data_IF_373112596470
#
_entry.id   IF_373112596470
#
_cell.length_a   1.000
_cell.length_b   1.000
_cell.length_c   1.000
_cell.angle_alpha   90.00
_cell.angle_beta   90.00
_cell.angle_gamma   90.00
#
_symmetry.space_group_name_H-M   'P 1'
#
loop_
_entity.id
_entity.type
_entity.pdbx_description
1 polymer ?
#
# COMPACT_ATOMS: atom_id res chain seq x y z
N UNK A 1 5.81 -3.90 -34.59
CA UNK A 1 5.78 -2.72 -33.96
C UNK A 1 4.22 -2.25 -32.84
N UNK A 2 3.48 -2.88 -33.18
CA UNK A 2 2.03 -2.56 -32.21
C UNK A 2 1.92 -3.14 -30.87
N UNK A 3 2.56 -4.38 -30.62
CA UNK A 3 2.62 -4.67 -29.35
C UNK A 3 3.61 -3.81 -28.07
N UNK A 4 5.04 -3.01 -29.38
CA UNK A 4 5.76 -2.01 -28.01
C UNK A 4 5.08 -1.11 -28.40
N UNK A 5 4.64 -0.52 -29.19
CA UNK A 5 3.28 0.81 -28.35
C UNK A 5 2.40 0.10 -27.27
N UNK A 6 2.42 -0.94 -26.84
CA UNK A 6 0.90 -1.10 -26.18
C UNK A 6 1.61 -1.76 -25.07
N UNK A 7 3.09 -1.59 -25.07
CA UNK A 7 4.16 -2.35 -23.75
C UNK A 7 4.53 -1.03 -23.31
N UNK A 8 5.12 0.20 -24.13
CA UNK A 8 5.66 1.62 -23.45
C UNK A 8 4.33 2.45 -22.78
N UNK A 9 3.25 2.52 -22.97
CA UNK A 9 2.07 2.99 -22.88
C UNK A 9 1.59 2.48 -21.39
N UNK A 10 1.87 1.36 -21.55
CA UNK A 10 1.30 0.20 -19.91
C UNK A 10 2.31 0.93 -18.80
N UNK A 11 3.72 0.82 -19.66
CA UNK A 11 4.47 1.18 -18.87
C UNK A 11 4.50 2.76 -17.92
N UNK A 12 4.17 3.69 -18.66
CA UNK A 12 4.18 4.66 -18.38
C UNK A 12 2.90 5.09 -17.53
N UNK A 13 1.65 4.12 -17.65
CA UNK A 13 0.22 4.26 -17.15
C UNK A 13 0.67 3.40 -15.37
N UNK A 14 1.10 2.20 -15.36
CA UNK A 14 1.42 1.42 -14.44
C UNK A 14 2.42 2.02 -13.72
N UNK A 15 3.90 2.42 -14.12
CA UNK A 15 4.67 2.38 -13.43
C UNK A 15 5.03 4.48 -13.13
N UNK A 16 4.78 4.80 -13.71
CA UNK A 16 4.69 6.22 -13.86
C UNK A 16 3.68 7.16 -12.87
N UNK A 17 2.59 6.71 -13.67
CA UNK A 17 1.41 7.85 -13.33
C UNK A 17 0.60 6.67 -12.00
N UNK A 18 0.70 5.60 -12.05
CA UNK A 18 0.51 4.89 -10.81
C UNK A 18 1.49 5.14 -9.42
N UNK A 19 2.43 5.04 -9.64
CA UNK A 19 3.79 5.88 -8.76
C UNK A 19 3.38 6.77 -8.54
N UNK A 20 2.98 7.93 -8.99
CA UNK A 20 2.62 9.60 -8.59
C UNK A 20 1.52 9.60 -8.32
N UNK A 21 0.12 8.25 -8.36
CA UNK A 21 -0.78 9.18 -7.87
C UNK A 21 -1.07 8.21 -6.38
N UNK A 22 -0.25 6.83 -6.16
CA UNK A 22 -0.16 6.91 -5.14
C UNK A 22 0.44 7.40 -4.07
N UNK A 23 1.81 7.97 -4.33
CA UNK A 23 2.45 8.55 -3.96
C UNK A 23 1.77 9.90 -2.66
N UNK A 24 0.60 10.70 -3.92
CA UNK A 24 0.24 11.83 -3.66
C UNK A 24 -0.98 11.25 -2.88
N UNK A 25 -1.74 10.10 -3.20
CA UNK A 25 -2.94 9.81 -2.52
C UNK A 25 -2.22 9.22 -1.37
N UNK A 26 -1.23 9.13 -0.86
CA UNK A 26 -0.75 8.51 -0.10
C UNK A 26 -0.91 9.61 1.18
N UNK A 27 -0.30 11.00 1.11
CA UNK A 27 -0.15 12.27 1.80
C UNK A 27 -1.59 12.13 2.47
N UNK A 28 -2.72 12.23 1.39
CA UNK A 28 -4.37 12.89 1.93
C UNK A 28 -4.74 11.26 2.70
N UNK A 29 -4.50 10.11 2.17
CA UNK A 29 -4.72 8.83 3.23
C UNK A 29 -4.12 9.25 4.71
N UNK A 30 -2.54 9.42 4.51
CA UNK A 30 -2.42 9.50 5.67
C UNK A 30 -2.91 10.73 7.38
N UNK A 31 -3.79 11.58 6.74
CA UNK A 31 -4.36 12.60 7.39
C UNK A 31 -6.14 12.28 7.25
N UNK A 32 -6.39 11.62 6.21
CA UNK A 32 -8.27 11.05 6.63
C UNK A 32 -8.24 10.65 7.90
N UNK A 33 -7.69 9.96 8.65
CA UNK A 33 -8.58 9.62 10.00
C UNK A 33 -8.70 10.56 10.93
N UNK A 34 -7.37 11.57 11.04
CA UNK A 34 -7.56 12.68 11.76
C UNK A 34 -8.89 14.17 11.50
N UNK A 35 -9.02 13.90 10.25
CA UNK A 35 -9.82 14.72 9.40
C UNK A 35 -11.18 14.67 9.44
N UNK A 36 -11.59 13.44 9.74
CA UNK A 36 -13.11 12.62 9.93
C UNK A 36 -13.14 12.42 11.11
N UNK A 37 -12.67 12.89 11.95
CA UNK A 37 -12.90 12.37 13.93
C UNK A 37 -13.67 11.27 13.92
N UNK A 38 -13.73 10.00 13.34
CA UNK A 38 -14.67 9.10 12.78
C UNK A 38 -14.54 7.59 13.73
N UNK A 39 -14.46 7.34 14.38
CA UNK A 39 -14.38 5.98 14.78
C UNK A 39 -14.71 4.97 13.73
N UNK A 40 -15.78 4.67 12.76
CA UNK A 40 -15.95 4.21 11.51
C UNK A 40 -14.28 4.14 10.73
N UNK A 41 -14.16 5.16 10.49
CA UNK A 41 -12.93 5.11 9.88
C UNK A 41 -11.33 4.56 10.05
N UNK A 42 -11.58 4.37 11.27
CA UNK A 42 -10.07 3.74 11.98
C UNK A 42 -9.93 2.81 11.07
N UNK A 43 -10.43 1.64 10.56
CA UNK A 43 -9.83 0.64 10.46
C UNK A 43 -9.39 0.80 8.67
N UNK A 44 -9.84 2.01 8.17
CA UNK A 44 -9.46 2.22 6.69
C UNK A 44 -8.29 2.86 6.74
N UNK A 45 -7.75 3.89 7.10
CA UNK A 45 -6.65 5.00 7.23
C UNK A 45 -6.48 5.05 8.99
N UNK A 46 -4.76 5.23 8.45
CA UNK A 46 -3.95 5.00 9.40
C UNK A 46 -4.25 5.73 10.77
N UNK A 47 -4.87 4.82 11.84
CA UNK A 47 -4.86 5.68 13.43
C UNK A 47 -3.76 6.21 14.03
N UNK A 48 -2.50 6.06 13.65
CA UNK A 48 -1.03 6.19 14.07
C UNK A 48 0.03 5.99 13.34
N UNK A 49 1.01 6.17 14.20
CA UNK A 49 2.30 6.35 13.13
C UNK A 49 3.29 5.45 13.40
N UNK A 50 3.07 3.88 13.49
CA UNK A 50 3.22 2.59 13.36
C UNK A 50 3.65 2.24 11.73
N UNK A 51 4.39 1.37 11.85
CA UNK A 51 4.54 0.99 10.57
C UNK A 51 3.27 0.25 9.96
N UNK A 52 2.57 -0.62 10.50
CA UNK A 52 1.80 -1.60 10.27
C UNK A 52 0.47 -0.13 9.72
N UNK A 53 0.16 0.28 10.58
CA UNK A 53 -0.65 1.34 9.89
C UNK A 53 -0.39 2.16 8.68
N UNK A 54 0.70 2.50 8.66
CA UNK A 54 1.71 3.12 7.07
C UNK A 54 1.32 2.12 5.95
N UNK A 55 0.72 0.84 6.02
CA UNK A 55 1.13 -0.13 5.12
C UNK A 55 -0.68 -0.17 4.57
N UNK A 56 -1.22 0.59 5.05
CA UNK A 56 -2.81 0.77 4.49
C UNK A 56 -2.64 1.74 3.41
N UNK A 57 -1.92 2.64 3.38
CA UNK A 57 -1.43 3.43 2.66
C UNK A 57 -1.36 3.23 1.18
N UNK A 58 -0.40 1.88 0.88
CA UNK A 58 -0.45 1.36 -0.29
C UNK A 58 -1.09 0.32 -0.53
N UNK A 59 -1.96 0.08 0.03
CA UNK A 59 -3.11 -0.84 0.15
C UNK A 59 -4.57 -0.19 -0.68
N UNK A 60 -4.78 0.85 0.65
CA UNK A 60 -6.02 1.92 -0.50
C UNK A 60 -5.38 2.42 -1.25
N UNK A 61 -4.22 3.16 -1.65
CA UNK A 61 -3.84 3.67 -2.73
C UNK A 61 -3.77 2.94 -4.48
N UNK A 62 -3.29 1.35 -4.13
CA UNK A 62 -3.18 0.83 -5.05
C UNK A 62 -4.27 0.00 -5.65
N UNK A 63 -5.68 0.13 -4.41
CA UNK A 63 -7.06 -0.38 -4.17
C UNK A 63 -7.34 0.97 -5.36
N UNK A 64 -7.80 2.09 -4.84
CA UNK A 64 -7.90 3.03 -5.29
C UNK A 64 -8.06 3.30 -6.74
N UNK A 65 -6.33 3.17 -7.02
CA UNK A 65 -5.57 3.28 -8.33
C UNK A 65 -6.55 2.30 -9.65
N UNK A 66 -6.46 0.75 -8.94
CA UNK A 66 -6.78 0.21 -9.58
C UNK A 66 -8.62 0.44 -9.89
N UNK A 67 -9.33 0.74 -9.05
CA UNK A 67 -10.78 0.92 -9.19
C UNK A 67 -11.24 1.93 -10.54
N UNK A 68 -10.30 3.26 -10.17
CA UNK A 68 -10.12 4.27 -11.74
C UNK A 68 -9.26 3.42 -12.74
N UNK A 69 -8.56 2.73 -12.77
CA UNK A 69 -8.33 1.85 -14.24
C UNK A 69 -9.34 1.13 -14.73
N UNK A 70 -9.94 0.34 -14.05
CA UNK A 70 -11.10 -0.39 -13.76
C UNK A 70 -12.80 0.39 -14.72
N UNK A 71 -12.44 1.51 -14.14
CA UNK A 71 -13.71 2.34 -15.03
C UNK A 71 -13.64 2.83 -16.03
N UNK A 72 -12.06 2.92 -16.67
CA UNK A 72 -11.45 3.75 -17.66
C UNK A 72 -11.04 2.83 -18.80
N UNK A 73 -10.61 1.49 -18.19
CA UNK A 73 -10.34 0.45 -19.27
C UNK A 73 -11.29 -0.78 -19.50
N UNK A 74 -11.57 -0.58 -20.49
CA UNK A 74 -12.70 -1.83 -21.21
C UNK A 74 -12.46 -3.20 -20.61
N UNK A 75 -11.14 -3.63 -21.32
CA UNK A 75 -11.53 -5.02 -21.13
C UNK A 75 -9.80 -5.05 -20.37
N UNK A 76 -10.43 -5.81 -19.05
CA UNK A 76 -9.23 -5.78 -18.11
C UNK A 76 -8.67 -7.24 -18.09
N UNK A 77 -7.36 -7.43 -17.79
CA UNK A 77 -6.36 -9.15 -18.28
C UNK A 77 -7.35 -9.86 -16.64
N UNK A 78 -7.66 -10.98 -17.00
CA UNK A 78 -7.85 -11.50 -15.34
C UNK A 78 -6.82 -11.57 -14.26
N UNK A 79 -5.60 -11.22 -14.89
CA UNK A 79 -4.73 -11.14 -13.41
C UNK A 79 -4.13 -9.83 -12.78
N UNK A 80 -5.17 -8.94 -13.70
CA UNK A 80 -5.46 -7.51 -12.80
C UNK A 80 -5.48 -7.35 -11.68
N UNK A 81 -6.46 -7.47 -11.00
CA UNK A 81 -6.56 -7.37 -9.03
C UNK A 81 -5.42 -8.20 -8.64
N UNK A 82 -4.87 -8.96 -8.85
CA UNK A 82 -3.75 -10.02 -8.82
C UNK A 82 -2.33 -8.92 -9.06
N UNK A 83 -2.14 -8.37 -10.09
CA UNK A 83 -1.17 -7.41 -10.43
C UNK A 83 -1.33 -6.30 -9.22
N UNK A 84 -2.46 -5.63 -9.04
CA UNK A 84 -2.61 -4.80 -8.05
C UNK A 84 -2.02 -5.67 -6.71
N UNK A 85 -2.81 -6.36 -6.02
CA UNK A 85 -2.09 -7.01 -4.61
C UNK A 85 -0.69 -7.39 -4.90
N UNK A 86 0.02 -7.56 -5.92
CA UNK A 86 1.40 -7.84 -5.94
C UNK A 86 2.16 -6.40 -5.77
N UNK A 87 1.81 -5.60 -6.51
CA UNK A 87 1.81 -4.09 -6.25
C UNK A 87 2.32 -3.74 -4.19
N UNK A 88 0.68 -3.55 -3.98
CA UNK A 88 0.53 -3.23 -2.84
C UNK A 88 1.48 -4.41 -1.78
N UNK A 89 2.03 -5.71 -1.89
CA UNK A 89 2.47 -6.49 -1.28
C UNK A 89 4.11 -6.46 -0.94
N UNK A 90 4.38 -5.92 -2.19
CA UNK A 90 5.84 -5.82 -2.51
C UNK A 90 6.44 -4.60 -1.74
N UNK A 91 4.94 -3.46 -2.28
CA UNK A 91 5.61 -2.06 -1.77
C UNK A 91 5.51 -2.08 -0.12
N UNK A 92 4.69 -2.92 0.57
CA UNK A 92 4.45 -3.33 2.01
C UNK A 92 6.01 -3.91 2.57
N UNK A 93 6.18 -4.94 1.80
CA UNK A 93 7.68 -5.68 2.44
C UNK A 93 8.04 -4.62 2.35
N UNK A 94 9.08 -4.15 0.88
CA UNK A 94 9.95 -3.47 1.04
C UNK A 94 9.73 -2.13 2.11
N UNK A 95 9.20 -1.77 2.47
CA UNK A 95 8.95 -0.46 3.28
C UNK A 95 9.16 -0.79 4.55
N UNK A 96 8.70 -1.95 5.06
CA UNK A 96 9.00 -2.23 6.29
C UNK A 96 10.15 -2.87 6.57
N UNK A 97 10.96 -3.68 5.45
CA UNK A 97 12.09 -4.05 5.57
C UNK A 97 12.80 -2.90 5.41
N UNK A 98 13.42 -2.31 4.78
CA UNK A 98 13.74 -0.52 4.38
C UNK A 98 14.03 0.13 5.46
N UNK A 99 12.66 0.82 6.22
CA UNK A 99 12.52 1.51 7.21
C UNK A 99 13.31 0.76 7.93
N UNK A 100 13.12 -0.70 8.77
CA UNK A 100 13.78 -0.96 9.91
C UNK A 100 15.55 -1.70 9.92
N UNK A 101 15.71 -1.54 8.63
CA UNK A 101 17.03 -1.91 8.51
C UNK A 101 17.76 -0.35 8.03
N UNK A 102 17.52 0.59 7.38
CA UNK A 102 18.15 1.95 7.45
C UNK A 102 18.19 2.83 8.98
N UNK A 103 17.01 2.36 9.72
CA UNK A 103 16.34 3.35 10.67
C UNK A 103 17.51 2.70 11.85
N UNK A 104 17.70 1.83 11.99
CA UNK A 104 18.28 0.79 12.98
C UNK A 104 20.35 0.56 12.45
N UNK A 105 20.64 0.84 11.54
CA UNK A 105 21.95 0.78 11.07
C UNK A 105 22.45 2.38 10.84
N UNK A 106 21.70 3.47 10.34
CA UNK A 106 21.93 4.65 9.97
C UNK A 106 21.46 5.21 11.00
N UNK A 107 20.30 5.36 11.87
CA UNK A 107 19.68 5.92 12.72
C UNK A 107 19.45 6.03 13.76
N UNK A 108 20.66 4.79 14.77
CA UNK A 108 20.03 4.60 15.98
C UNK A 108 18.75 4.28 16.61
N UNK A 109 18.36 3.67 15.04
CA UNK A 109 16.63 3.51 15.82
C UNK A 109 15.74 4.73 15.60
N UNK A 110 16.26 6.18 15.22
CA UNK A 110 15.69 7.14 15.29
C UNK A 110 14.57 7.29 14.15
N UNK A 111 13.42 7.94 14.30
CA UNK A 111 12.68 8.06 12.85
C UNK A 111 13.12 9.20 11.86
N UNK A 112 13.28 8.87 10.64
CA UNK A 112 13.51 10.51 10.21
C UNK A 112 12.86 10.60 8.65
N UNK A 113 11.80 11.83 8.84
CA UNK A 113 10.84 11.79 8.01
C UNK A 113 11.04 11.90 6.30
N UNK A 114 12.36 12.41 6.21
CA UNK A 114 12.51 12.23 4.89
C UNK A 114 13.23 10.82 4.31
N UNK A 115 13.91 10.31 5.00
CA UNK A 115 14.34 8.85 4.78
C UNK A 115 12.81 8.05 4.54
N UNK A 116 12.05 7.88 5.65
CA UNK A 116 10.80 7.57 5.22
C UNK A 116 9.89 7.76 4.06
N UNK A 117 9.83 9.10 3.93
CA UNK A 117 9.35 9.35 2.08
C UNK A 117 9.89 9.18 1.19
N UNK A 118 11.18 8.98 1.23
CA UNK A 118 12.12 8.05 0.08
C UNK A 118 11.99 7.03 0.13
N UNK A 119 11.59 6.11 1.17
CA UNK A 119 11.55 4.92 1.67
C UNK A 119 9.85 4.03 0.64
N UNK A 120 9.44 4.98 1.20
CA UNK A 120 8.04 4.91 0.94
C UNK A 120 7.40 5.01 -1.05
N UNK A 121 8.23 6.13 -1.51
CA UNK A 121 7.90 6.42 -2.86
C UNK A 121 9.07 5.44 -3.62
N UNK A 122 10.21 5.01 -3.46
CA UNK A 122 10.91 3.79 -3.68
C UNK A 122 10.59 2.58 -3.79
N UNK A 123 9.19 2.34 -2.53
CA UNK A 123 8.75 0.80 -2.53
C UNK A 123 7.44 0.68 -3.89
N UNK A 124 6.64 1.97 -3.60
CA UNK A 124 5.86 2.33 -4.44
C UNK A 124 6.39 2.03 -5.90
N UNK A 125 7.65 2.63 -6.09
CA UNK A 125 7.69 2.27 -7.91
C UNK A 125 8.25 0.94 -7.97
N UNK A 126 8.87 0.77 -7.27
CA UNK A 126 9.12 -1.51 -7.08
C UNK A 126 7.72 -1.66 -7.42
N UNK A 127 6.76 -1.81 -6.78
CA UNK A 127 5.62 -2.40 -6.40
C UNK A 127 4.67 -1.99 -7.76
N UNK A 128 4.94 -0.90 -8.34
CA UNK A 128 4.10 -0.45 -9.33
C UNK A 128 4.67 -1.22 -10.53
N UNK A 129 6.10 -1.20 -10.62
CA UNK A 129 6.93 -1.89 -11.35
C UNK A 129 6.84 -3.39 -11.76
N UNK A 130 6.66 -3.76 -10.30
CA UNK A 130 5.78 -5.48 -9.96
C UNK A 130 4.67 -5.81 -10.77
N UNK A 131 4.07 -4.85 -10.57
CA UNK A 131 2.21 -4.64 -11.46
C UNK A 131 2.28 -4.77 -12.93
N UNK A 132 3.26 -4.04 -13.34
CA UNK A 132 3.39 -4.51 -14.63
C UNK A 132 4.25 -5.27 -15.86
N UNK A 133 5.10 -5.88 -14.49
CA UNK A 133 5.22 -6.98 -15.05
C UNK A 133 4.62 -8.17 -15.01
N UNK A 134 3.44 -7.92 -13.96
CA UNK A 134 2.50 -9.17 -14.22
C UNK A 134 1.30 -9.45 -15.18
N UNK A 135 1.26 -7.77 -15.45
CA UNK A 135 0.33 -7.07 -16.46
C UNK A 135 0.69 -7.54 -17.88
N UNK A 136 1.73 -7.52 -18.04
CA UNK A 136 2.70 -7.97 -19.69
C UNK A 136 2.55 -9.44 -19.67
N UNK A 137 3.05 -10.12 -18.49
CA UNK A 137 2.69 -11.66 -18.85
C UNK A 137 1.48 -12.68 -18.73
N UNK A 138 1.51 -13.70 -19.81
CA UNK A 138 0.69 -14.11 -19.97
C UNK A 138 0.38 -15.27 -18.78
N UNK A 139 -0.12 -14.76 -17.55
CA UNK A 139 -0.53 -15.15 -16.11
C UNK A 139 -1.51 -16.35 -16.52
N UNK A 140 -2.14 -17.26 -16.58
CA UNK A 140 -3.27 -17.45 -15.99
C UNK A 140 -3.44 -18.95 -15.45
N UNK A 141 -4.30 -18.57 -14.67
CA UNK A 141 -4.38 -19.65 -13.42
C UNK A 141 -5.75 -19.58 -13.43
N UNK A 142 -6.84 -20.91 -12.87
CA UNK A 142 -7.94 -20.84 -12.89
C UNK A 142 -8.56 -19.84 -11.65
N UNK A 143 -9.81 -19.09 -11.93
CA UNK A 143 -9.66 -18.18 -10.97
C UNK A 143 -9.04 -17.44 -10.14
N UNK A 144 -8.11 -16.82 -11.34
CA UNK A 144 -7.21 -15.82 -10.38
C UNK A 144 -7.61 -14.71 -9.94
N UNK A 145 -9.04 -14.02 -10.70
CA UNK A 145 -9.76 -13.15 -10.50
C UNK A 145 -10.39 -13.57 -9.36
N UNK A 146 -10.92 -14.23 -8.85
CA UNK A 146 -11.85 -14.43 -8.00
C UNK A 146 -10.91 -14.34 -6.58
N UNK A 147 -9.54 -15.32 -6.66
CA UNK A 147 -8.73 -15.44 -5.61
C UNK A 147 -8.32 -13.94 -5.46
N UNK A 148 -8.20 -12.91 -6.23
CA UNK A 148 -7.47 -12.18 -5.74
C UNK A 148 -8.98 -10.89 -5.58
N UNK A 149 -9.83 -10.99 -5.71
CA UNK A 149 -11.10 -10.46 -4.84
C UNK A 149 -11.07 -11.32 -3.26
N UNK A 150 -11.21 -12.34 -3.04
CA UNK A 150 -11.18 -13.02 -1.58
C UNK A 150 -10.05 -12.20 -0.97
N UNK A 151 -9.07 -12.47 -1.58
CA UNK A 151 -7.74 -11.79 -0.67
C UNK A 151 -7.62 -10.28 -0.43
N UNK A 152 -8.49 -9.59 -1.40
CA UNK A 152 -8.27 -7.90 -1.14
C UNK A 152 -9.57 -7.99 0.15
N UNK A 153 -10.52 -8.51 0.06
CA UNK A 153 -11.44 -8.60 1.05
C UNK A 153 -10.48 -9.27 2.60
N UNK A 154 -9.83 -10.18 2.69
CA UNK A 154 -9.17 -10.90 3.54
C UNK A 154 -8.00 -9.77 4.02
N UNK A 155 -7.49 -9.25 3.11
CA UNK A 155 -6.24 -8.10 3.21
C UNK A 155 -6.71 -6.88 3.93
N UNK A 156 -8.45 -6.75 3.93
CA UNK A 156 -9.44 -5.56 4.31
C UNK A 156 -9.80 -5.98 5.66
N UNK A 157 -9.85 -7.26 5.88
CA UNK A 157 -10.72 -7.61 7.57
C UNK A 157 -9.34 -7.89 8.27
N UNK A 158 -8.18 -8.20 7.78
CA UNK A 158 -7.31 -8.25 8.74
C UNK A 158 -6.80 -6.87 9.28
N UNK A 159 -6.78 -5.73 8.63
CA UNK A 159 -6.73 -4.47 8.71
C UNK A 159 -8.01 -3.76 9.83
N UNK A 160 -9.15 -4.13 9.87
CA UNK A 160 -10.08 -4.25 10.56
C UNK A 160 -9.69 -4.92 12.31
N UNK A 161 -9.44 -6.12 12.19
CA UNK A 161 -8.95 -6.68 13.11
C UNK A 161 -8.20 -6.09 14.08
N UNK A 162 -6.89 -6.11 13.03
CA UNK A 162 -5.54 -5.44 13.54
C UNK A 162 -5.32 -4.24 14.63
N UNK A 163 -6.24 -2.95 14.17
CA UNK A 163 -6.27 -1.93 14.33
C UNK A 163 -6.84 -1.83 15.77
N UNK A 164 -7.60 -2.68 15.79
CA UNK A 164 -8.28 -3.35 17.25
C UNK A 164 -7.72 -4.06 18.41
N UNK A 165 -7.41 -5.06 17.91
CA UNK A 165 -6.38 -5.65 18.26
C UNK A 165 -4.77 -5.90 17.66
N UNK A 166 -3.77 -5.23 18.40
CA UNK A 166 -2.83 -4.56 17.33
C UNK A 166 -1.89 -6.34 17.95
N UNK A 167 -0.83 -6.54 17.47
CA UNK A 167 -0.01 -7.51 17.76
C UNK A 167 1.07 -6.51 18.60
N UNK A 168 1.41 -6.88 19.50
CA UNK A 168 2.57 -6.36 20.89
C UNK A 168 3.89 -6.91 19.87
N UNK A 169 4.73 -5.86 18.65
CA UNK A 169 5.95 -6.19 18.00
C UNK A 169 5.92 -4.68 17.60
N UNK A 170 7.06 -4.39 17.42
CA UNK A 170 7.67 -3.49 17.00
C UNK A 170 7.03 -2.78 15.51
N UNK A 171 6.40 -3.51 14.56
CA UNK A 171 5.58 -3.14 13.77
C UNK A 171 4.43 -2.88 14.03
N UNK A 172 3.55 -2.67 15.26
CA UNK A 172 2.68 -2.36 15.44
C UNK A 172 2.53 -0.87 16.32
N UNK A 173 3.88 -0.78 17.05
CA UNK A 173 3.85 0.29 17.37
C UNK A 173 4.28 1.58 16.67
N UNK A 174 3.33 2.41 17.32
CA UNK A 174 3.71 3.70 17.64
C UNK A 174 5.20 4.68 18.48
N UNK A 175 5.97 4.28 17.85
CA UNK A 175 7.37 4.97 18.94
C UNK A 175 7.32 6.25 19.70
N UNK A 176 6.47 7.52 18.80
CA UNK A 176 6.10 8.59 19.23
C UNK A 176 5.32 8.49 20.60
N UNK A 177 4.66 7.57 20.78
CA UNK A 177 3.91 7.77 22.05
C UNK A 177 4.02 6.17 22.92
N UNK A 178 4.78 5.16 22.71
CA UNK A 178 4.79 4.08 22.96
C UNK A 178 3.35 3.16 23.13
N UNK A 179 2.74 3.42 21.99
CA UNK A 179 1.27 2.59 22.27
C UNK A 179 1.12 1.93 20.78
N UNK A 180 -0.22 1.20 21.11
CA UNK A 180 -0.67 0.10 19.45
C UNK A 180 -1.94 0.47 19.19
N UNK A 181 -2.20 -0.01 17.85
CA UNK A 181 -3.46 0.55 17.51
C UNK A 181 -3.76 1.37 17.43
N UNK A 182 -5.58 1.87 17.90
CA UNK A 182 -6.32 2.77 17.79
C UNK A 182 -6.58 3.49 19.31
N UNK A 183 -5.62 2.89 20.09
CA UNK A 183 -5.34 3.21 22.05
C UNK A 183 -4.54 4.39 21.61
N UNK A 184 -3.14 4.24 20.40
CA UNK A 184 -2.24 5.47 20.50
C UNK A 184 -3.35 6.86 19.95
N UNK A 185 -3.53 7.19 19.59
CA UNK A 185 -4.61 8.18 18.52
C UNK A 185 -5.27 8.64 20.10
N UNK A 186 -5.77 8.26 20.83
CA UNK A 186 -6.53 8.81 22.17
C UNK A 186 -5.57 9.95 23.44
N UNK A 187 -4.30 9.31 23.14
CA UNK A 187 -3.17 9.62 23.81
C UNK A 187 -2.39 11.37 22.96
N UNK A 188 -3.24 11.76 21.54
CA UNK A 188 -2.51 12.79 20.92
C UNK A 188 -3.80 13.70 21.56
#
# INVERSE_FOLDING_TARGET
>A
MKGGIIISKLFIIEVIIGSIFIFLMGFILHDMYDLLEHNYFSSIFPVNESVWEHTKLFFLGSVIYGLIQSVFIKELPDNFWFAKIASFLVSSILTVLMYFFITDVFFNGKHNLVVTIIIFLLAIIIGQYKSYQLLTKEISFPNIKEISIVLIIMIFLSYFYLTYNPIESRLFLDESVNKYGIYANLSK
#
